data_IF_015086590254
#
_entry.id   IF_015086590254
#
_cell.length_a   1.000
_cell.length_b   1.000
_cell.length_c   1.000
_cell.angle_alpha   90.00
_cell.angle_beta   90.00
_cell.angle_gamma   90.00
#
_symmetry.space_group_name_H-M   'P 1'
#
loop_
_entity.id
_entity.type
_entity.pdbx_description
1 polymer ?
#
# COMPACT_ATOMS: atom_id res chain seq x y z
N UNK A 1 6.79 -21.59 5.78
CA UNK A 1 6.63 -21.35 5.28
C UNK A 1 6.43 -20.56 5.47
N UNK A 2 6.43 -20.70 5.30
CA UNK A 2 6.43 -19.73 4.91
C UNK A 2 6.51 -19.22 5.06
N UNK A 3 6.15 -18.88 4.85
CA UNK A 3 6.52 -18.40 4.78
C UNK A 3 6.69 -17.61 5.62
N UNK A 4 6.90 -17.21 6.31
CA UNK A 4 6.85 -16.86 6.69
C UNK A 4 6.85 -15.55 6.96
N UNK A 5 7.31 -15.21 6.60
CA UNK A 5 7.75 -14.34 6.42
C UNK A 5 6.66 -13.89 5.27
N UNK A 6 6.30 -14.06 5.22
CA UNK A 6 5.51 -13.51 3.62
C UNK A 6 3.99 -13.22 4.25
N UNK A 7 3.86 -13.78 5.39
CA UNK A 7 2.84 -13.33 6.14
C UNK A 7 3.17 -12.47 7.76
N UNK A 8 3.31 -11.18 6.54
CA UNK A 8 3.38 -9.51 7.58
C UNK A 8 2.64 -9.33 8.25
N UNK A 9 2.58 -8.84 9.58
CA UNK A 9 1.42 -8.43 10.19
C UNK A 9 1.62 -6.72 9.72
N UNK A 10 0.22 -6.52 8.89
CA UNK A 10 -0.42 -5.58 8.43
C UNK A 10 0.04 -4.16 8.97
N UNK A 11 0.01 -4.24 10.15
CA UNK A 11 -0.74 -2.79 11.21
C UNK A 11 0.75 -2.66 11.57
N UNK A 12 1.25 -3.35 12.22
CA UNK A 12 2.58 -3.16 12.34
C UNK A 12 3.75 -2.49 11.29
N UNK A 13 3.93 -3.24 9.93
CA UNK A 13 4.42 -2.47 8.88
C UNK A 13 3.92 -1.53 8.01
N UNK A 14 2.67 -1.07 8.32
CA UNK A 14 2.04 0.12 8.24
C UNK A 14 2.34 0.98 9.23
N UNK A 15 2.48 0.70 10.25
CA UNK A 15 3.25 1.88 11.20
C UNK A 15 4.60 2.57 11.03
N UNK A 16 5.47 1.03 10.70
CA UNK A 16 6.82 1.62 10.23
C UNK A 16 7.03 1.92 9.57
N UNK A 17 6.34 2.26 8.50
CA UNK A 17 6.22 3.24 7.05
C UNK A 17 6.04 4.26 7.40
N UNK A 18 4.86 4.54 8.40
CA UNK A 18 4.73 6.09 8.75
C UNK A 18 5.66 6.62 9.90
N UNK A 19 6.19 5.64 10.49
CA UNK A 19 7.06 6.79 11.15
C UNK A 19 7.99 6.69 10.74
N UNK A 20 8.78 5.75 9.46
CA UNK A 20 9.81 6.54 8.61
C UNK A 20 9.53 7.60 8.08
N UNK A 21 8.36 8.06 7.13
CA UNK A 21 8.15 9.39 6.05
C UNK A 21 7.80 10.25 7.23
N UNK A 22 7.19 9.70 9.16
CA UNK A 22 6.99 10.97 9.52
C UNK A 22 8.71 11.39 9.58
N UNK A 23 9.46 10.69 9.95
CA UNK A 23 10.93 11.15 10.34
C UNK A 23 12.01 11.97 8.86
N UNK A 24 11.26 11.57 8.06
CA UNK A 24 11.64 11.93 6.64
C UNK A 24 11.37 13.52 6.59
N UNK A 25 9.80 13.78 7.15
CA UNK A 25 9.32 14.88 6.86
C UNK A 25 8.43 14.16 6.00
N UNK A 26 7.90 13.29 5.49
CA UNK A 26 6.79 13.28 4.56
C UNK A 26 5.90 12.28 4.84
N UNK A 27 5.42 12.92 6.76
CA UNK A 27 3.46 12.43 6.54
C UNK A 27 2.60 12.53 6.64
N UNK A 28 2.76 13.84 5.48
CA UNK A 28 1.71 14.13 5.09
C UNK A 28 1.26 13.37 3.81
N UNK A 29 2.31 12.67 3.57
CA UNK A 29 2.31 12.22 2.05
C UNK A 29 2.21 10.76 2.15
N UNK A 30 1.64 10.34 3.61
CA UNK A 30 1.49 8.88 3.75
C UNK A 30 0.28 8.10 2.88
N UNK A 31 -0.73 9.03 3.00
CA UNK A 31 -1.84 8.36 2.21
C UNK A 31 -2.17 8.13 1.28
N UNK A 32 -1.19 9.37 0.02
CA UNK A 32 -1.29 9.20 -0.81
C UNK A 32 -0.49 8.32 -1.12
N UNK A 33 0.77 7.76 -0.76
CA UNK A 33 1.66 6.37 -1.08
C UNK A 33 0.86 5.29 -1.48
N UNK A 34 -0.22 5.10 -0.20
CA UNK A 34 -1.18 3.93 0.07
C UNK A 34 -1.69 4.28 -0.85
N UNK A 35 -2.56 5.04 -1.55
CA UNK A 35 -3.52 5.22 -2.84
C UNK A 35 -2.85 5.26 -3.79
N UNK A 36 -1.15 5.30 -4.36
CA UNK A 36 -0.84 4.82 -5.43
C UNK A 36 -0.63 3.42 -5.55
N UNK A 37 -0.63 3.21 -4.40
CA UNK A 37 -0.44 1.36 -4.58
C UNK A 37 -1.33 1.10 -4.46
N UNK A 38 -2.33 1.45 -4.05
CA UNK A 38 -3.94 0.99 -4.32
C UNK A 38 -4.39 1.10 -6.19
N UNK A 39 -4.04 2.09 -6.39
CA UNK A 39 -4.44 2.22 -7.60
C UNK A 39 -3.53 1.27 -8.59
N UNK A 40 -2.32 1.19 -8.38
CA UNK A 40 -1.77 0.23 -9.19
C UNK A 40 -2.23 -1.22 -8.92
N UNK A 41 -2.77 -1.54 -8.00
CA UNK A 41 -3.56 -3.31 -8.03
C UNK A 41 -4.99 -3.02 -9.01
N UNK A 42 -5.50 -1.94 -9.04
CA UNK A 42 -6.18 -2.63 -9.90
C UNK A 42 -5.90 -2.88 -11.50
N UNK A 43 -5.14 -2.07 -11.58
CA UNK A 43 -3.81 -3.40 -13.24
C UNK A 43 -3.88 -4.57 -13.25
N UNK A 44 -3.71 -5.22 -12.04
CA UNK A 44 -3.28 -6.30 -12.03
C UNK A 44 -4.03 -7.39 -12.50
N UNK A 45 -3.67 -7.73 -13.36
CA UNK A 45 -4.07 -9.18 -13.92
C UNK A 45 -3.74 -10.70 -12.88
N UNK A 46 -5.30 -11.60 -12.79
CA UNK A 46 -6.54 -11.26 -13.86
C UNK A 46 -7.99 -10.58 -12.51
N UNK A 47 -7.21 -10.26 -11.48
CA UNK A 47 -8.31 -9.60 -10.55
C UNK A 47 -8.53 -8.62 -9.78
N UNK A 48 -7.57 -7.37 -10.44
CA UNK A 48 -7.03 -6.49 -10.20
C UNK A 48 -8.33 -5.80 -9.31
N UNK A 49 -9.37 -5.40 -10.02
CA UNK A 49 -10.40 -4.60 -10.24
C UNK A 49 -11.05 -4.99 -9.05
N UNK A 50 -11.31 -6.44 -8.75
CA UNK A 50 -11.98 -6.95 -7.75
C UNK A 50 -11.14 -6.80 -6.44
N UNK A 51 -10.09 -6.94 -6.16
CA UNK A 51 -8.46 -6.27 -5.69
C UNK A 51 -8.72 -5.40 -4.95
N UNK A 52 -8.90 -4.11 -5.81
CA UNK A 52 -8.91 -2.66 -5.68
C UNK A 52 -10.00 -2.80 -4.53
N UNK A 53 -11.51 -3.10 -5.06
CA UNK A 53 -12.69 -2.83 -4.47
C UNK A 53 -12.44 -3.21 -2.91
N UNK A 54 -12.15 -5.04 -3.00
CA UNK A 54 -12.06 -4.96 -1.69
C UNK A 54 -11.59 -4.64 -0.73
N UNK A 55 -9.93 -3.97 -1.34
CA UNK A 55 -8.88 -3.08 -0.61
C UNK A 55 -9.61 -2.16 0.15
N UNK A 56 -9.94 -1.16 -1.14
CA UNK A 56 -10.74 -0.12 -0.71
C UNK A 56 -11.58 0.42 0.65
N UNK A 57 -13.04 -0.94 0.27
CA UNK A 57 -14.12 -1.38 1.53
C UNK A 57 -13.22 -1.75 2.50
N UNK A 58 -12.33 -2.63 2.99
CA UNK A 58 -12.10 -3.22 4.07
C UNK A 58 -10.82 -1.83 4.68
N UNK A 59 -10.27 -0.95 3.89
CA UNK A 59 -9.09 -0.40 4.74
C UNK A 59 -9.01 1.39 4.28
N UNK A 60 -9.66 1.59 3.26
CA UNK A 60 -9.58 2.70 2.84
C UNK A 60 -11.48 3.34 3.31
N UNK A 61 -12.31 3.00 3.00
CA UNK A 61 -13.58 3.27 3.51
C UNK A 61 -13.92 3.39 5.06
N UNK A 62 -14.30 4.94 5.38
CA UNK A 62 -14.33 5.35 6.90
C UNK A 62 -15.84 4.77 7.19
N UNK A 63 -16.62 4.05 6.53
CA UNK A 63 -17.90 3.64 6.64
C UNK A 63 -17.69 1.80 7.25
N UNK A 64 -16.49 1.14 6.68
CA UNK A 64 -16.46 0.02 6.68
C UNK A 64 -15.09 -0.49 7.79
N UNK A 65 -15.57 -1.16 8.88
CA UNK A 65 -14.64 -1.32 10.03
C UNK A 65 -14.69 -2.80 10.55
N UNK A 66 -15.41 -3.98 9.35
CA UNK A 66 -14.44 -5.12 9.41
C UNK A 66 -14.85 -5.65 8.13
N UNK A 67 -14.59 -6.93 7.98
CA UNK A 67 -14.31 -7.67 6.99
C UNK A 67 -16.16 -7.94 6.58
N UNK A 68 -16.55 -7.76 7.29
CA UNK A 68 -18.40 -8.28 7.22
C UNK A 68 -19.03 -6.87 6.55
N UNK A 69 -18.51 -6.00 7.39
CA UNK A 69 -18.86 -4.83 6.53
C UNK A 69 -19.02 -4.56 5.23
N UNK A 70 -17.11 -5.00 4.63
CA UNK A 70 -16.95 -4.65 3.79
C UNK A 70 -17.38 -5.75 2.41
N UNK A 71 -17.56 -6.99 2.78
CA UNK A 71 -18.21 -7.66 1.80
C UNK A 71 -20.05 -7.47 1.32
N UNK A 72 -20.76 -6.98 2.92
CA UNK A 72 -22.14 -6.44 2.49
C UNK A 72 -22.02 -5.61 1.43
N UNK A 73 -20.96 -4.59 2.12
CA UNK A 73 -21.26 -3.41 1.35
C UNK A 73 -20.65 -3.96 -0.37
N UNK A 74 -20.49 -4.62 -0.66
CA UNK A 74 -19.49 -4.55 -2.00
C UNK A 74 -20.81 -5.57 -2.92
N UNK A 75 -22.00 -6.11 -1.81
CA UNK A 75 -22.79 -7.20 -2.09
C UNK A 75 -22.04 -8.45 -2.92
N UNK A 76 -20.44 -9.05 -2.22
CA UNK A 76 -20.65 -10.23 -2.96
C UNK A 76 -20.46 -11.02 -1.45
N UNK A 77 -20.53 -12.13 -1.99
CA UNK A 77 -20.13 -13.16 -0.71
C UNK A 77 -18.94 -13.66 0.19
N UNK A 78 -18.86 -14.30 1.14
CA UNK A 78 -18.09 -13.93 2.18
C UNK A 78 -17.29 -14.51 1.54
N UNK A 79 -17.22 -16.05 1.18
CA UNK A 79 -16.15 -16.51 0.41
C UNK A 79 -15.71 -16.22 -0.65
N UNK A 80 -16.50 -15.83 -1.89
CA UNK A 80 -15.96 -14.86 -2.48
C UNK A 80 -14.54 -14.26 -2.20
N UNK A 81 -15.12 -13.13 -1.16
CA UNK A 81 -14.64 -11.94 -0.56
C UNK A 81 -13.25 -12.60 0.49
N UNK A 82 -13.27 -14.07 1.01
CA UNK A 82 -11.83 -14.20 1.96
C UNK A 82 -11.18 -15.43 0.92
N UNK A 83 -11.54 -15.64 -0.25
CA UNK A 83 -10.95 -16.41 -1.44
C UNK A 83 -10.32 -14.94 -2.02
N UNK A 84 -10.29 -13.86 -2.11
CA UNK A 84 -9.64 -12.98 -3.01
C UNK A 84 -9.02 -12.08 -2.10
N UNK A 85 -8.93 -11.84 -0.69
CA UNK A 85 -8.30 -10.70 0.40
C UNK A 85 -7.15 -10.99 0.46
N UNK A 86 -6.52 -12.18 0.87
CA UNK A 86 -5.21 -12.46 0.82
C UNK A 86 -4.27 -12.24 -0.13
N UNK A 87 -4.86 -12.72 -1.30
CA UNK A 87 -4.12 -12.51 -2.89
C UNK A 87 -4.20 -10.71 -2.75
N UNK A 88 -5.29 -9.93 -2.67
CA UNK A 88 -5.10 -8.40 -2.33
C UNK A 88 -4.35 -8.16 -1.98
N UNK A 89 -4.04 -8.09 -0.78
CA UNK A 89 -2.99 -7.75 -0.06
C UNK A 89 -1.92 -8.21 0.01
N UNK A 90 -1.15 -9.24 -0.76
CA UNK A 90 -0.10 -9.47 -1.01
C UNK A 90 0.37 -8.88 -2.56
N UNK A 91 -0.59 -8.73 -3.71
CA UNK A 91 -0.84 -7.78 -5.05
C UNK A 91 -0.14 -6.29 -3.83
N UNK A 92 -1.33 -5.73 -2.90
CA UNK A 92 -0.57 -4.38 -2.54
C UNK A 92 0.67 -4.05 -2.28
N UNK A 93 1.00 -4.96 -1.34
CA UNK A 93 2.34 -5.19 -0.45
C UNK A 93 3.01 -5.10 -2.01
N UNK A 94 3.48 -6.26 -2.65
CA UNK A 94 3.81 -6.01 -3.26
C UNK A 94 4.27 -4.95 -4.17
N UNK A 95 3.17 -3.87 -4.94
CA UNK A 95 3.22 -2.85 -5.43
C UNK A 95 3.31 -1.59 -4.38
N UNK A 96 3.59 -2.02 -3.37
CA UNK A 96 3.59 -0.42 -1.94
C UNK A 96 5.30 -1.12 -2.16
N UNK A 97 6.08 -2.37 -1.85
CA UNK A 97 7.61 -2.22 -1.40
C UNK A 97 8.44 -2.25 -2.80
N UNK A 98 7.93 -2.50 -4.11
CA UNK A 98 8.38 -2.91 -4.70
C UNK A 98 8.51 -1.71 -6.03
N UNK A 99 7.34 -0.59 -6.31
CA UNK A 99 7.13 -0.34 -6.83
C UNK A 99 7.18 1.23 -6.08
N UNK A 100 6.09 1.68 -5.46
CA UNK A 100 5.82 3.18 -5.06
C UNK A 100 6.92 3.48 -3.58
N UNK A 101 7.46 2.86 -2.94
CA UNK A 101 8.45 2.93 -1.98
C UNK A 101 9.47 3.09 -2.36
N UNK A 102 10.48 1.74 -3.36
CA UNK A 102 11.84 2.61 -4.14
C UNK A 102 11.42 3.76 -5.19
N UNK A 103 10.69 4.00 -5.60
CA UNK A 103 10.65 5.26 -6.69
C UNK A 103 10.59 6.63 -5.83
N UNK A 104 9.84 6.43 -4.59
CA UNK A 104 9.92 7.71 -3.61
C UNK A 104 11.38 7.45 -3.09
N UNK A 105 12.00 6.83 -2.61
CA UNK A 105 13.47 6.70 -2.30
C UNK A 105 14.62 7.20 -2.98
N UNK A 106 14.13 6.55 -4.67
CA UNK A 106 15.12 7.05 -5.63
C UNK A 106 15.23 8.93 -5.58
N UNK A 107 13.34 9.26 -5.86
CA UNK A 107 13.32 10.48 -5.84
C UNK A 107 14.04 11.47 -5.04
N UNK A 108 13.74 11.37 -3.73
CA UNK A 108 14.56 12.07 -2.50
C UNK A 108 15.90 11.92 -2.64
N UNK A 109 16.75 10.81 -3.05
CA UNK A 109 18.15 10.71 -3.43
C UNK A 109 18.64 11.55 -4.49
N UNK A 110 17.82 11.81 -5.46
CA UNK A 110 18.27 12.44 -6.92
C UNK A 110 18.05 13.83 -6.19
N UNK A 111 16.86 14.20 -5.56
CA UNK A 111 16.65 15.76 -4.75
C UNK A 111 17.45 16.11 -4.06
N UNK A 112 17.94 15.60 -3.28
CA UNK A 112 19.47 15.79 -2.32
C UNK A 112 20.62 16.01 -3.59
N UNK A 113 20.78 15.11 -4.27
CA UNK A 113 22.23 14.97 -5.34
C UNK A 113 21.97 16.74 -5.65
N UNK A 114 20.96 16.77 -6.12
CA UNK A 114 20.58 17.84 -6.94
C UNK A 114 20.70 19.57 -6.32
N UNK A 115 20.35 19.37 -4.90
CA UNK A 115 20.57 20.64 -4.26
C UNK A 115 22.21 20.66 -3.93
N UNK A 116 22.74 19.18 -3.10
CA UNK A 116 24.22 19.09 -2.97
C UNK A 116 24.97 20.25 -4.54
N UNK A 117 24.86 19.64 -5.08
CA UNK A 117 25.06 20.48 -6.26
C UNK A 117 25.08 21.97 -6.97
N UNK A 118 23.73 22.48 -6.75
CA UNK A 118 23.29 23.42 -6.57
C UNK A 118 24.18 24.55 -5.63
N UNK A 119 24.44 24.10 -4.40
CA UNK A 119 25.20 24.60 -3.08
C UNK A 119 26.72 24.70 -3.00
N UNK A 120 27.49 23.74 -4.57
CA UNK A 120 28.67 23.61 -4.95
C UNK A 120 29.10 22.51 -3.58
N UNK A 121 28.44 21.53 -3.30
CA UNK A 121 29.07 20.88 -2.47
C UNK A 121 29.04 19.71 -3.13
N UNK A 122 30.46 18.97 -3.36
CA UNK A 122 30.67 18.14 -3.94
C UNK A 122 30.80 16.51 -3.95
#
# INVERSE_FOLDING_TARGET
>A
MYNRRIDFDHDADRKRIADRLAEMGHSMQLLSIMEEALVLVKGSRPHGVMYYKILHARYFDAYCSSNEDAYLSLGISSSTYYRHIKQAIRVFAANLWCVVIPDLIISEQMHELSLERELGVS
#
